data_IF_252612477943
#
_entry.id   IF_252612477943
#
_cell.length_a   1.000
_cell.length_b   1.000
_cell.length_c   1.000
_cell.angle_alpha   90.00
_cell.angle_beta   90.00
_cell.angle_gamma   90.00
#
_symmetry.space_group_name_H-M   'P 1'
#
loop_
_entity.id
_entity.type
_entity.pdbx_description
1 polymer ?
#
# COMPACT_ATOMS: atom_id res chain seq x y z
N UNK A 1 -28.47 -0.58 3.80
CA UNK A 1 -27.39 0.42 3.66
C UNK A 1 -28.89 1.10 2.96
N UNK A 2 -28.36 2.38 3.44
CA UNK A 2 -29.38 3.14 2.85
C UNK A 2 -29.59 4.86 2.22
N UNK A 3 -29.73 5.63 1.76
CA UNK A 3 -28.55 5.91 0.32
C UNK A 3 -27.63 6.38 0.98
N UNK A 4 -26.60 6.05 -0.56
CA UNK A 4 -25.13 6.32 -0.57
C UNK A 4 -25.11 7.05 -1.91
N UNK A 5 -24.50 8.56 -1.88
CA UNK A 5 -24.41 9.26 -2.80
C UNK A 5 -22.87 9.18 -3.39
N UNK A 6 -23.07 8.50 -4.82
CA UNK A 6 -21.70 8.32 -5.58
C UNK A 6 -21.55 9.21 -6.34
N UNK A 7 -20.25 9.76 -5.84
CA UNK A 7 -19.51 10.87 -6.82
C UNK A 7 -18.48 10.29 -7.50
N UNK A 8 -18.47 10.10 -9.00
CA UNK A 8 -17.83 9.28 -10.32
C UNK A 8 -16.97 10.69 -10.82
N UNK A 9 -15.00 10.42 -10.80
CA UNK A 9 -14.43 11.23 -11.69
C UNK A 9 -14.16 10.03 -12.78
N UNK A 10 -14.21 10.96 -13.80
CA UNK A 10 -13.47 9.85 -14.81
C UNK A 10 -12.07 10.85 -15.42
N UNK A 11 -11.56 10.25 -16.44
CA UNK A 11 -10.27 10.95 -16.63
C UNK A 11 -9.20 11.61 -15.69
N UNK A 12 -9.56 11.08 -14.48
CA UNK A 12 -8.80 11.97 -13.58
C UNK A 12 -7.42 12.12 -13.74
N UNK A 13 -6.29 13.29 -13.67
CA UNK A 13 -5.38 13.13 -13.74
C UNK A 13 -4.24 14.29 -12.55
N UNK A 14 -4.14 14.07 -11.74
CA UNK A 14 -3.57 14.78 -10.39
C UNK A 14 -2.07 14.87 -10.62
N UNK A 15 -1.20 15.86 -10.84
CA UNK A 15 0.35 16.27 -11.09
C UNK A 15 0.72 16.27 -9.26
N UNK A 16 1.87 15.71 -9.36
CA UNK A 16 3.04 15.84 -7.99
C UNK A 16 3.24 17.59 -7.75
N UNK A 17 3.36 18.06 -6.52
CA UNK A 17 3.99 18.88 -5.74
C UNK A 17 5.46 19.23 -6.16
N UNK A 18 5.70 20.30 -6.08
CA UNK A 18 7.26 20.78 -6.03
C UNK A 18 8.19 19.48 -5.50
N UNK A 19 9.44 19.27 -6.35
CA UNK A 19 9.46 20.00 -7.61
C UNK A 19 9.56 18.80 -8.65
N UNK A 20 7.83 18.05 -8.33
CA UNK A 20 7.05 17.09 -9.43
C UNK A 20 6.09 17.77 -10.69
N UNK A 21 6.05 18.78 -10.40
CA UNK A 21 4.94 19.76 -10.96
C UNK A 21 4.53 19.31 -12.34
N UNK A 22 5.05 19.13 -12.97
CA UNK A 22 5.07 18.13 -14.67
C UNK A 22 5.31 16.75 -14.43
N UNK A 23 5.11 16.06 -13.30
CA UNK A 23 5.06 14.65 -13.52
C UNK A 23 3.35 14.57 -12.75
N UNK A 24 3.07 13.46 -13.51
CA UNK A 24 1.59 12.63 -12.78
C UNK A 24 1.81 11.73 -11.13
N UNK A 25 1.21 12.48 -10.67
CA UNK A 25 1.15 11.28 -8.99
C UNK A 25 0.24 10.52 -9.36
N UNK A 26 -1.23 10.93 -9.83
CA UNK A 26 -1.71 9.71 -9.98
C UNK A 26 -2.82 10.14 -11.02
N UNK A 27 -2.83 9.26 -12.38
CA UNK A 27 -4.32 9.41 -13.24
C UNK A 27 -4.73 8.17 -13.13
N UNK A 28 -6.57 8.20 -13.21
CA UNK A 28 -7.38 6.68 -12.97
C UNK A 28 -8.11 7.58 -14.73
N UNK A 29 -8.76 6.30 -14.28
CA UNK A 29 -9.90 6.26 -16.00
C UNK A 29 -10.69 6.43 -14.93
N UNK A 30 -10.95 6.33 -13.69
CA UNK A 30 -11.99 6.59 -12.61
C UNK A 30 -11.63 6.18 -11.15
N UNK A 31 -12.38 7.23 -10.38
CA UNK A 31 -12.22 7.34 -9.25
C UNK A 31 -13.92 7.66 -8.61
N UNK A 32 -13.66 7.27 -7.33
CA UNK A 32 -15.42 7.26 -7.06
C UNK A 32 -15.51 7.14 -5.37
N UNK A 33 -16.36 8.24 -5.42
CA UNK A 33 -16.58 8.33 -3.77
C UNK A 33 -18.18 8.12 -3.34
N UNK A 34 -17.89 7.11 -2.03
CA UNK A 34 -19.24 7.22 -1.12
C UNK A 34 -19.63 7.92 -0.70
N UNK A 35 -20.33 8.28 -0.47
CA UNK A 35 -20.97 9.97 0.35
C UNK A 35 -22.09 9.53 1.24
N UNK A 36 -21.91 9.68 2.77
CA UNK A 36 -22.44 9.19 3.45
C UNK A 36 -24.06 10.67 2.65
N UNK A 37 -25.25 10.44 2.52
CA UNK A 37 -26.29 11.20 2.50
C UNK A 37 -27.01 11.36 3.38
N UNK A 38 -27.00 11.22 4.58
CA UNK A 38 -27.44 12.05 5.89
C UNK A 38 -26.85 13.19 6.59
N UNK A 39 -25.02 12.78 6.08
CA UNK A 39 -23.98 13.75 6.21
C UNK A 39 -23.98 14.69 5.57
N UNK A 40 -24.84 14.68 4.16
CA UNK A 40 -24.95 15.82 3.22
C UNK A 40 -26.54 17.29 3.45
N UNK A 41 -27.45 16.22 4.33
CA UNK A 41 -28.44 16.79 4.08
C UNK A 41 -28.41 17.06 5.52
N UNK A 42 -28.00 16.76 6.75
CA UNK A 42 -28.50 16.86 8.09
C UNK A 42 -27.48 17.40 8.93
N UNK A 43 -26.20 16.89 8.03
CA UNK A 43 -24.31 17.03 9.12
C UNK A 43 -24.03 18.23 8.63
N UNK A 44 -23.36 18.51 9.39
CA UNK A 44 -22.83 19.92 9.55
C UNK A 44 -21.17 19.86 9.00
N UNK A 45 -20.79 18.50 8.07
CA UNK A 45 -19.55 18.13 7.13
C UNK A 45 -19.94 16.45 6.50
N UNK A 46 -19.76 17.36 5.03
CA UNK A 46 -20.09 16.01 4.36
C UNK A 46 -18.55 14.80 4.76
N UNK A 47 -19.36 13.50 4.96
CA UNK A 47 -18.39 12.61 5.23
C UNK A 47 -18.26 11.43 3.63
N UNK A 48 -17.11 11.01 3.45
CA UNK A 48 -16.80 10.01 2.42
C UNK A 48 -16.34 8.74 3.26
N UNK A 49 -17.23 7.80 3.35
CA UNK A 49 -17.01 6.81 3.54
C UNK A 49 -16.55 5.60 2.51
N UNK A 50 -16.63 5.55 1.50
CA UNK A 50 -15.84 4.29 0.59
C UNK A 50 -15.02 5.59 -0.69
N UNK A 51 -13.90 4.66 -1.08
CA UNK A 51 -13.21 5.32 -2.27
C UNK A 51 -12.77 3.97 -3.12
N UNK A 52 -13.22 4.09 -4.48
CA UNK A 52 -13.15 3.09 -5.53
C UNK A 52 -12.12 3.95 -6.45
N UNK A 53 -11.43 3.09 -6.87
CA UNK A 53 -10.06 3.45 -7.90
C UNK A 53 -9.81 2.81 -9.29
N UNK A 54 -10.08 2.91 -10.19
CA UNK A 54 -10.13 1.93 -11.21
C UNK A 54 -9.21 2.14 -12.79
N UNK A 55 -8.55 1.25 -12.81
CA UNK A 55 -7.31 1.51 -14.01
C UNK A 55 -6.51 2.81 -13.38
N UNK A 56 -5.91 3.14 -12.26
CA UNK A 56 -4.79 3.84 -12.28
C UNK A 56 -3.23 3.11 -12.22
N UNK A 57 -3.10 4.59 -12.79
CA UNK A 57 -1.55 4.68 -12.40
C UNK A 57 -1.08 5.71 -11.04
N UNK A 58 -0.45 5.24 -9.94
CA UNK A 58 0.23 5.69 -8.86
C UNK A 58 1.90 5.89 -8.92
N UNK A 59 2.15 7.17 -8.87
CA UNK A 59 3.49 7.40 -9.02
C UNK A 59 3.67 8.23 -8.00
N UNK A 60 4.93 7.47 -6.80
CA UNK A 60 4.70 8.11 -5.62
C UNK A 60 6.90 8.16 -5.91
N UNK A 61 7.09 9.80 -6.02
CA UNK A 61 8.46 9.89 -6.05
C UNK A 61 9.49 10.71 -4.74
N UNK A 62 10.29 10.09 -4.57
CA UNK A 62 10.93 11.04 -3.52
C UNK A 62 12.29 11.07 -3.89
N UNK A 63 12.62 12.05 -3.93
CA UNK A 63 13.83 12.94 -4.35
C UNK A 63 15.29 12.44 -3.03
N UNK A 64 16.25 12.72 -3.46
CA UNK A 64 18.01 12.50 -2.43
C UNK A 64 17.26 13.55 -1.32
N UNK A 65 16.87 14.74 -1.17
CA UNK A 65 16.61 15.17 -0.01
C UNK A 65 15.36 15.30 0.75
N UNK A 66 14.39 14.49 0.42
CA UNK A 66 13.05 13.55 1.31
C UNK A 66 12.17 14.26 0.28
N UNK A 67 12.10 15.30 -0.69
CA UNK A 67 11.22 15.86 -1.23
C UNK A 67 10.45 15.24 -1.99
N UNK A 68 9.18 14.58 -1.58
CA UNK A 68 8.02 13.98 -2.30
C UNK A 68 7.06 14.51 -3.52
N UNK A 69 6.04 14.70 -4.00
CA UNK A 69 5.47 14.55 -5.12
C UNK A 69 4.26 14.67 -4.56
N UNK A 70 3.85 13.48 -3.46
CA UNK A 70 2.41 13.58 -2.63
C UNK A 70 2.31 14.75 -1.68
N UNK A 71 3.21 15.80 -1.20
CA UNK A 71 2.97 17.05 -0.82
C UNK A 71 1.95 18.27 -1.32
N UNK A 72 0.85 17.69 -2.11
CA UNK A 72 0.09 18.47 -3.01
C UNK A 72 -1.08 18.72 -1.44
N UNK A 73 -0.84 18.86 -0.31
CA UNK A 73 -1.78 19.52 0.33
C UNK A 73 -0.87 20.61 1.20
N UNK A 74 -1.34 21.97 1.10
CA UNK A 74 -0.85 22.80 2.26
C UNK A 74 -2.08 23.30 3.51
N UNK A 75 -1.20 22.69 4.37
CA UNK A 75 -2.25 23.52 5.50
C UNK A 75 -1.75 24.46 6.00
N UNK A 76 -2.58 25.63 5.51
CA UNK A 76 -2.25 27.04 5.74
C UNK A 76 -2.30 27.11 7.61
N UNK A 77 -1.27 26.34 8.25
CA UNK A 77 -1.40 26.88 9.76
C UNK A 77 -0.76 27.90 10.14
N UNK A 78 -1.68 29.25 9.88
CA UNK A 78 -1.93 30.52 10.45
C UNK A 78 -3.29 31.12 9.48
N UNK A 79 -4.20 30.90 10.32
CA UNK A 79 -5.21 31.91 10.95
C UNK A 79 -6.27 31.22 11.43
N UNK A 80 -6.64 31.16 12.91
CA UNK A 80 -7.50 30.95 13.88
C UNK A 80 -8.58 32.18 13.37
N UNK A 81 -9.61 30.93 13.33
CA UNK A 81 -10.74 32.28 12.82
C UNK A 81 -11.26 32.20 11.09
N UNK A 82 -11.62 30.89 11.17
CA UNK A 82 -13.04 30.90 10.16
C UNK A 82 -13.29 29.37 9.79
N UNK A 83 -14.35 28.66 10.36
CA UNK A 83 -14.57 26.91 10.33
C UNK A 83 -14.99 27.09 8.89
N UNK A 84 -13.70 26.87 8.12
CA UNK A 84 -13.50 25.66 6.57
C UNK A 84 -14.72 24.68 7.07
N UNK A 85 -15.78 24.50 6.51
CA UNK A 85 -16.32 23.36 6.92
C UNK A 85 -15.48 22.33 6.13
N UNK A 86 -14.56 21.38 6.31
CA UNK A 86 -13.57 20.52 5.75
C UNK A 86 -14.32 19.26 5.92
N UNK A 87 -14.60 18.76 4.78
CA UNK A 87 -14.94 16.99 4.74
C UNK A 87 -14.39 16.29 5.59
N UNK A 88 -14.86 15.88 6.34
CA UNK A 88 -14.63 14.77 7.27
C UNK A 88 -13.97 13.62 6.39
N UNK A 89 -13.48 12.92 6.30
CA UNK A 89 -13.11 11.90 6.09
C UNK A 89 -13.30 10.39 7.23
N UNK A 90 -14.76 9.67 7.25
CA UNK A 90 -14.83 8.60 7.79
C UNK A 90 -14.52 7.51 6.77
N UNK A 91 -14.07 6.79 6.18
CA UNK A 91 -13.07 6.22 5.34
C UNK A 91 -13.31 4.35 6.18
N UNK A 92 -14.27 4.29 5.38
CA UNK A 92 -14.41 2.55 5.93
C UNK A 92 -13.99 1.75 4.95
N UNK A 93 -13.89 1.76 3.65
CA UNK A 93 -13.64 1.30 2.39
C UNK A 93 -12.90 2.01 1.59
N UNK A 94 -12.06 0.80 1.14
CA UNK A 94 -10.78 1.68 -0.02
C UNK A 94 -10.70 0.56 -0.94
N UNK A 95 -11.24 0.62 -2.35
CA UNK A 95 -11.02 -0.44 -3.12
C UNK A 95 -9.85 0.08 -4.42
N UNK A 96 -9.28 -0.69 -4.70
CA UNK A 96 -8.09 -0.57 -5.58
C UNK A 96 -8.07 -1.39 -6.91
N UNK A 97 -8.57 -1.11 -8.02
CA UNK A 97 -8.96 -2.38 -9.41
C UNK A 97 -7.65 -1.90 -10.64
N UNK A 98 -7.25 -3.29 -11.54
CA UNK A 98 -6.45 -3.43 -11.89
C UNK A 98 -5.58 -2.01 -12.20
N UNK A 99 -4.79 -1.42 -11.19
CA UNK A 99 -3.88 -0.21 -11.16
C UNK A 99 -2.66 -1.03 -11.05
N UNK A 100 -1.73 0.39 -11.58
CA UNK A 100 -0.13 0.17 -11.25
C UNK A 100 0.20 0.88 -9.84
N UNK A 101 1.31 0.75 -9.15
CA UNK A 101 1.91 1.52 -8.40
C UNK A 101 3.26 1.59 -8.47
N UNK A 102 4.03 2.69 -8.66
CA UNK A 102 5.45 3.03 -8.59
C UNK A 102 5.71 3.83 -7.28
N UNK A 103 6.41 2.98 -6.84
CA UNK A 103 7.21 4.18 -5.30
C UNK A 103 8.62 4.03 -5.54
N UNK A 104 8.96 4.78 -6.09
CA UNK A 104 10.57 5.31 -5.73
C UNK A 104 11.19 6.42 -4.99
N UNK A 105 11.41 6.25 -3.70
CA UNK A 105 12.25 6.87 -2.91
C UNK A 105 13.87 6.72 -2.82
N UNK A 106 14.58 7.86 -3.28
CA UNK A 106 15.82 7.95 -3.77
C UNK A 106 16.50 8.13 -2.78
N UNK A 107 15.93 8.86 -1.64
CA UNK A 107 16.35 9.10 0.06
C UNK A 107 16.57 8.21 1.01
N UNK A 108 15.66 7.00 0.83
CA UNK A 108 15.77 5.51 1.70
C UNK A 108 16.45 4.51 0.72
N UNK A 109 16.67 5.02 -0.65
CA UNK A 109 16.95 3.99 -1.92
C UNK A 109 15.88 2.91 -2.42
N UNK A 110 14.63 2.83 -1.81
CA UNK A 110 13.47 2.12 -2.01
C UNK A 110 13.01 2.35 -3.77
N UNK A 111 12.84 1.17 -4.35
CA UNK A 111 11.99 1.22 -5.29
C UNK A 111 11.56 -0.06 -5.41
N UNK A 112 9.38 0.04 -5.34
CA UNK A 112 8.41 -0.39 -5.74
C UNK A 112 7.92 -0.51 -6.66
N UNK A 113 7.61 -1.51 -7.67
CA UNK A 113 6.45 -1.86 -8.77
C UNK A 113 5.27 -2.36 -8.72
N UNK A 114 4.42 -2.36 -8.90
CA UNK A 114 3.18 -3.18 -8.57
C UNK A 114 2.22 -3.21 -10.00
N UNK A 115 2.35 -3.99 -10.91
CA UNK A 115 1.45 -4.00 -11.40
C UNK A 115 0.13 -4.74 -11.70
N UNK A 116 -1.16 -4.44 -12.05
CA UNK A 116 -1.92 -5.46 -11.66
C UNK A 116 -2.27 -5.74 -10.01
N UNK A 117 -2.28 -4.32 -9.41
CA UNK A 117 -2.12 -4.37 -8.49
C UNK A 117 -4.28 -4.23 -8.10
N UNK A 118 -4.54 -5.00 -7.96
CA UNK A 118 -6.19 -5.24 -6.51
C UNK A 118 -5.77 -5.18 -5.19
N UNK A 119 -6.55 -3.90 -5.10
CA UNK A 119 -6.35 -3.67 -3.25
C UNK A 119 -8.04 -4.03 -2.44
N UNK A 120 -8.61 -3.99 -1.68
CA UNK A 120 -9.69 -4.20 -0.55
C UNK A 120 -8.86 -3.41 0.64
N UNK A 121 -9.03 -2.37 1.35
CA UNK A 121 -9.09 -1.80 2.81
C UNK A 121 -9.96 -2.37 3.39
N UNK A 122 -10.54 -2.34 4.43
CA UNK A 122 -11.55 -2.11 5.21
C UNK A 122 -11.27 -2.04 6.87
N UNK A 123 -11.53 -0.87 7.31
CA UNK A 123 -11.32 -0.67 8.72
C UNK A 123 -12.18 1.02 8.85
N UNK A 124 -12.18 1.13 10.46
CA UNK A 124 -11.74 2.57 10.99
C UNK A 124 -11.35 3.29 10.52
N UNK A 125 -10.97 3.90 9.80
CA UNK A 125 -9.38 4.94 9.11
C UNK A 125 -9.66 6.44 10.45
N UNK A 126 -10.79 6.70 11.18
CA UNK A 126 -11.14 7.99 11.60
C UNK A 126 -10.33 7.48 12.94
N UNK A 127 -10.10 6.48 13.66
CA UNK A 127 -9.45 6.22 14.87
C UNK A 127 -8.40 6.10 15.17
N UNK A 128 -7.77 7.02 15.77
CA UNK A 128 -5.91 6.73 15.85
C UNK A 128 -5.64 5.22 16.06
N UNK A 129 -6.30 4.61 16.58
CA UNK A 129 -6.25 3.15 16.45
C UNK A 129 -7.24 2.15 16.15
N UNK A 130 -6.76 1.34 15.30
CA UNK A 130 -7.81 0.71 14.61
C UNK A 130 -7.28 -0.45 13.57
N UNK A 131 -7.81 -1.68 13.06
CA UNK A 131 -7.56 -3.11 12.57
C UNK A 131 -7.74 -2.87 11.09
N UNK A 132 -7.11 -2.38 10.32
CA UNK A 132 -7.23 -2.69 8.73
C UNK A 132 -7.16 -4.10 7.94
N UNK A 133 -8.46 -4.57 8.08
CA UNK A 133 -8.25 -5.71 7.01
C UNK A 133 -8.15 -5.33 5.74
N UNK A 134 -6.92 -5.79 5.00
CA UNK A 134 -6.33 -5.70 3.58
C UNK A 134 -5.93 -6.89 2.97
N UNK A 135 -7.10 -7.05 1.76
CA UNK A 135 -7.21 -8.09 0.47
C UNK A 135 -6.47 -7.66 -0.56
N UNK A 136 -5.46 -7.96 -0.77
CA UNK A 136 -4.32 -7.68 -2.04
C UNK A 136 -3.56 -8.71 -2.76
N UNK A 137 -3.93 -8.69 -4.47
CA UNK A 137 -3.48 -9.46 -5.31
C UNK A 137 -2.71 -8.67 -6.55
N UNK A 138 -1.64 -8.86 -6.53
CA UNK A 138 -0.42 -8.25 -7.15
C UNK A 138 0.18 -9.56 -8.54
N UNK A 139 -0.09 -8.89 -10.02
CA UNK A 139 0.33 -9.39 -11.00
C UNK A 139 2.02 -9.76 -11.05
N UNK A 140 2.52 -8.91 -10.71
CA UNK A 140 3.46 -8.15 -10.92
C UNK A 140 4.14 -7.28 -10.06
N UNK A 141 4.86 -7.79 -8.49
CA UNK A 141 5.57 -7.07 -8.00
C UNK A 141 7.22 -7.56 -8.02
N UNK A 142 7.73 -6.06 -8.20
CA UNK A 142 9.17 -5.91 -8.20
C UNK A 142 9.66 -5.26 -6.78
N UNK A 143 11.24 -5.45 -6.06
CA UNK A 143 11.12 -4.88 -5.09
C UNK A 143 12.50 -4.64 -4.96
N UNK A 144 13.49 -3.39 -4.81
CA UNK A 144 14.57 -3.00 -4.64
C UNK A 144 15.13 -2.51 -3.97
N UNK A 145 16.27 -2.24 -2.79
CA UNK A 145 16.66 -1.63 -2.00
C UNK A 145 18.30 -1.41 -2.37
N UNK A 146 19.04 -0.03 -2.53
CA UNK A 146 19.92 -0.11 -2.66
C UNK A 146 20.13 -0.28 -4.16
N UNK A 147 19.52 0.02 -5.49
CA UNK A 147 19.93 -0.90 -6.23
C UNK A 147 19.88 -2.05 -6.80
N UNK A 148 19.94 -3.00 -5.52
CA UNK A 148 19.64 -4.61 -5.59
C UNK A 148 18.41 -4.95 -5.43
N UNK A 149 18.32 -5.59 -6.35
CA UNK A 149 16.25 -5.99 -6.84
C UNK A 149 16.61 -7.77 -5.77
N UNK A 150 15.54 -7.63 -4.75
CA UNK A 150 14.96 -8.76 -4.12
C UNK A 150 13.52 -9.57 -4.28
N UNK A 151 12.83 -8.69 -5.32
CA UNK A 151 11.79 -9.19 -5.71
C UNK A 151 11.67 -8.84 -7.28
N UNK A 152 11.80 -9.86 -7.97
CA UNK A 152 11.93 -9.26 -9.57
C UNK A 152 10.20 -10.00 -10.08
N UNK A 153 9.15 -9.32 -10.52
CA UNK A 153 7.74 -9.52 -11.22
C UNK A 153 7.89 -11.08 -10.58
N UNK A 154 7.34 -10.92 -9.02
CA UNK A 154 6.47 -12.10 -8.29
C UNK A 154 5.20 -11.56 -9.14
N UNK A 155 4.30 -12.32 -8.43
CA UNK A 155 2.82 -12.84 -8.14
C UNK A 155 2.47 -12.82 -6.39
N UNK A 156 1.89 -11.91 -6.77
CA UNK A 156 1.81 -11.83 -4.86
C UNK A 156 0.11 -11.83 -4.03
N UNK A 157 -0.59 -12.55 -3.28
CA UNK A 157 -1.77 -12.27 -3.00
C UNK A 157 -1.66 -12.24 -1.37
N UNK A 158 -2.07 -11.63 -0.36
CA UNK A 158 -2.10 -11.41 0.65
C UNK A 158 -3.95 -10.98 1.77
N UNK A 159 -3.71 -11.36 2.68
CA UNK A 159 -4.83 -11.29 3.21
C UNK A 159 -4.34 -10.95 4.64
N UNK A 160 -4.51 -9.79 5.84
CA UNK A 160 -3.62 -9.07 6.00
C UNK A 160 -4.46 -8.25 7.36
N UNK A 161 -4.45 -8.43 8.69
CA UNK A 161 -4.94 -7.89 9.28
C UNK A 161 -4.15 -6.97 10.45
N UNK A 162 -4.12 -5.88 9.69
CA UNK A 162 -2.94 -4.65 10.30
C UNK A 162 -3.40 -3.88 11.35
N UNK A 163 -2.57 -3.59 12.87
CA UNK A 163 -3.48 -2.84 13.89
C UNK A 163 -2.24 -1.13 13.45
N UNK A 164 -3.06 -0.25 13.29
CA UNK A 164 -2.69 0.98 12.85
C UNK A 164 -3.14 1.79 14.12
N UNK A 165 -2.02 2.26 14.39
CA UNK A 165 -1.67 4.00 15.11
C UNK A 165 -1.40 5.21 14.39
N UNK A 166 -2.26 5.88 14.22
CA UNK A 166 -2.11 7.09 13.20
C UNK A 166 -1.21 7.95 13.59
N UNK A 167 -1.20 8.44 15.41
CA UNK A 167 -0.37 9.60 15.98
C UNK A 167 1.06 8.62 16.14
N UNK A 168 1.34 7.58 16.13
CA UNK A 168 2.96 7.32 16.48
C UNK A 168 3.38 6.67 15.00
N UNK A 169 2.41 6.03 13.36
CA UNK A 169 2.44 5.83 12.79
C UNK A 169 3.17 4.61 13.18
N UNK A 170 2.34 3.97 13.94
CA UNK A 170 3.09 2.26 14.06
C UNK A 170 2.00 1.11 13.53
N UNK A 171 2.39 -0.20 12.99
CA UNK A 171 1.80 -0.70 11.82
C UNK A 171 2.30 -2.50 12.81
N UNK A 172 1.32 -3.03 13.44
CA UNK A 172 2.08 -4.00 13.93
C UNK A 172 1.04 -5.14 12.77
N UNK A 173 1.69 -6.11 12.29
CA UNK A 173 1.42 -7.55 11.15
C UNK A 173 0.87 -8.21 12.37
N UNK A 174 -0.33 -8.81 12.38
CA UNK A 174 -0.68 -9.55 13.28
C UNK A 174 -0.59 -11.14 12.62
N UNK A 175 -1.54 -12.06 12.78
CA UNK A 175 -1.52 -13.14 11.93
C UNK A 175 -2.25 -12.88 10.23
N UNK A 176 -1.37 -13.51 9.46
CA UNK A 176 -1.44 -12.91 7.96
C UNK A 176 -1.08 -13.58 6.94
N UNK A 177 -1.68 -13.98 5.60
CA UNK A 177 -1.50 -15.12 4.69
C UNK A 177 -1.18 -14.34 3.82
N UNK A 178 0.22 -14.75 3.40
CA UNK A 178 1.05 -13.96 1.96
C UNK A 178 1.20 -15.24 1.38
N UNK A 179 1.27 -15.15 -0.32
CA UNK A 179 1.95 -15.64 -1.36
C UNK A 179 2.01 -15.26 -2.33
N UNK A 180 3.64 -15.86 -2.11
CA UNK A 180 4.57 -15.23 -3.23
C UNK A 180 4.53 -16.48 -4.45
N UNK A 181 4.34 -16.01 -5.30
CA UNK A 181 4.00 -16.68 -6.73
C UNK A 181 3.12 -18.08 -6.37
N UNK A 182 3.77 -18.90 -5.59
CA UNK A 182 3.25 -20.21 -5.29
C UNK A 182 3.27 -20.66 -3.50
N UNK A 183 4.89 -19.81 -3.21
CA UNK A 183 5.44 -20.27 -1.99
C UNK A 183 4.38 -19.36 -0.73
N UNK A 184 3.21 -20.17 0.05
CA UNK A 184 2.71 -19.66 1.36
C UNK A 184 3.73 -19.34 2.16
N UNK A 185 3.47 -18.04 2.47
CA UNK A 185 4.20 -17.62 3.90
C UNK A 185 2.94 -17.08 5.09
N UNK A 186 3.35 -17.26 5.84
CA UNK A 186 2.95 -16.65 7.46
C UNK A 186 3.89 -15.49 7.77
N UNK A 187 3.23 -14.41 7.78
CA UNK A 187 4.13 -12.96 8.15
C UNK A 187 3.40 -12.05 9.07
N UNK A 188 4.57 -11.79 10.10
CA UNK A 188 4.27 -11.02 11.78
C UNK A 188 5.07 -10.33 11.45
N UNK A 189 4.92 -8.87 12.10
CA UNK A 189 5.62 -8.15 12.76
C UNK A 189 5.52 -6.80 12.66
N UNK A 190 6.53 -5.92 13.00
CA UNK A 190 6.05 -4.33 13.94
C UNK A 190 7.08 -3.64 12.91
N UNK A 191 6.13 -2.21 11.84
CA UNK A 191 7.06 -1.40 11.16
C UNK A 191 6.30 0.23 11.86
N UNK A 192 7.40 1.05 12.41
CA UNK A 192 7.17 1.81 13.11
C UNK A 192 8.03 3.20 12.69
N UNK A 193 7.47 4.06 12.06
CA UNK A 193 8.05 5.65 11.83
C UNK A 193 9.03 6.14 12.60
N UNK A 194 9.55 6.69 12.97
CA UNK A 194 10.59 7.54 13.64
C UNK A 194 10.94 8.85 13.08
N UNK A 195 11.36 9.83 14.20
CA UNK A 195 11.70 11.01 13.78
C UNK A 195 13.20 11.13 12.97
N UNK A 196 13.71 10.04 12.98
CA UNK A 196 15.20 9.96 12.18
C UNK A 196 15.31 8.74 11.64
N UNK A 197 13.90 8.82 11.07
CA UNK A 197 14.08 6.85 10.08
C UNK A 197 12.81 6.04 10.58
N UNK A 198 12.98 4.87 10.30
CA UNK A 198 12.30 3.71 10.76
C UNK A 198 12.59 2.65 11.43
N UNK A 199 12.05 2.11 12.39
CA UNK A 199 12.24 0.58 13.11
C UNK A 199 11.48 -0.36 12.53
N UNK A 200 11.88 -1.65 12.33
CA UNK A 200 11.01 -3.00 11.50
C UNK A 200 11.37 -4.60 12.38
N UNK A 201 10.38 -5.16 12.61
CA UNK A 201 11.11 -6.34 13.90
C UNK A 201 9.89 -7.37 12.34
N UNK A 202 10.41 -7.99 11.29
CA UNK A 202 9.51 -8.91 11.06
C UNK A 202 9.66 -10.23 10.82
N UNK A 203 9.15 -11.23 10.84
CA UNK A 203 9.41 -12.61 10.86
C UNK A 203 8.05 -13.54 9.54
N UNK A 204 8.73 -13.96 8.66
CA UNK A 204 8.62 -14.67 7.69
C UNK A 204 8.76 -15.77 8.05
N UNK A 205 7.14 -17.43 7.79
CA UNK A 205 7.91 -18.44 7.53
C UNK A 205 6.80 -19.14 6.86
N UNK A 206 7.68 -20.00 6.01
CA UNK A 206 6.73 -21.08 5.40
C UNK A 206 7.05 -22.75 5.88
N UNK A 207 5.68 -23.44 5.56
CA UNK A 207 6.35 -24.87 6.46
C UNK A 207 5.86 -25.92 5.44
N UNK A 208 6.13 -26.96 5.11
CA UNK A 208 5.92 -27.88 4.59
C UNK A 208 5.34 -27.86 2.94
N UNK A 209 6.13 -26.69 2.37
CA UNK A 209 6.21 -26.37 0.95
C UNK A 209 7.29 -27.05 0.45
N UNK A 210 6.88 -26.77 -1.06
CA UNK A 210 7.21 -27.51 -1.78
C UNK A 210 8.71 -26.62 -2.31
N UNK A 211 9.82 -27.44 -2.48
CA UNK A 211 11.10 -26.56 -2.43
C UNK A 211 11.17 -26.02 -3.80
N UNK A 212 10.98 -26.53 -4.69
CA UNK A 212 10.75 -25.34 -5.84
C UNK A 212 9.42 -24.05 -6.08
N UNK A 213 8.21 -23.90 -4.85
CA UNK A 213 8.12 -22.96 -4.68
C UNK A 213 8.89 -22.18 -4.30
N UNK A 214 9.51 -22.27 -2.70
CA UNK A 214 10.63 -21.19 -2.25
C UNK A 214 11.63 -21.06 -2.93
N UNK A 215 12.20 -21.61 -4.16
CA UNK A 215 13.23 -21.04 -4.69
C UNK A 215 12.33 -19.66 -6.24
N UNK A 216 10.95 -20.25 -6.28
CA UNK A 216 10.88 -18.94 -6.94
C UNK A 216 10.14 -18.05 -5.91
N UNK A 217 10.04 -18.07 -4.80
CA UNK A 217 9.90 -16.69 -4.52
C UNK A 217 11.12 -16.19 -3.97
N UNK A 218 12.76 -16.94 -3.94
CA UNK A 218 13.69 -16.04 -3.53
C UNK A 218 14.32 -14.70 -4.70
N UNK A 219 15.19 -13.85 -4.25
CA UNK A 219 15.78 -13.60 -5.36
C UNK A 219 16.70 -14.11 -6.64
N UNK A 220 16.68 -13.99 -8.15
CA UNK A 220 16.99 -14.19 -8.98
C UNK A 220 18.23 -14.63 -8.64
N UNK A 221 19.18 -13.56 -7.86
CA UNK A 221 21.13 -14.12 -7.76
C UNK A 221 21.49 -15.24 -7.10
N UNK A 222 20.13 -15.68 -5.71
CA UNK A 222 20.44 -17.53 -5.11
C UNK A 222 20.39 -18.20 -5.82
N UNK A 223 19.08 -18.41 -7.23
CA UNK A 223 19.03 -19.38 -7.76
C UNK A 223 19.08 -19.45 -9.60
N UNK A 224 20.40 -18.46 -9.40
CA UNK A 224 20.58 -18.23 -11.31
C UNK A 224 21.34 -19.90 -11.35
N UNK A 225 22.20 -20.29 -10.16
CA UNK A 225 22.90 -21.72 -10.93
C UNK A 225 21.59 -22.96 -10.85
N UNK A 226 20.53 -22.70 -10.42
CA UNK A 226 19.76 -23.93 -10.53
C UNK A 226 18.32 -23.63 -11.69
N UNK A 227 18.78 -22.96 -12.53
CA UNK A 227 17.50 -22.85 -13.63
C UNK A 227 17.55 -23.91 -14.85
N UNK A 228 18.54 -25.00 -14.56
CA UNK A 228 18.26 -26.39 -15.24
C UNK A 228 18.08 -27.29 -14.11
N UNK A 229 17.80 -27.29 -12.97
CA UNK A 229 17.81 -27.85 -12.16
C UNK A 229 16.49 -28.06 -11.60
N UNK A 230 15.82 -29.45 -11.53
CA UNK A 230 14.41 -29.60 -10.87
C UNK A 230 14.80 -30.60 -9.68
N UNK A 231 14.40 -29.71 -8.36
CA UNK A 231 14.19 -30.04 -7.09
C UNK A 231 12.97 -30.78 -6.09
N UNK A 232 12.93 -31.53 -6.14
CA UNK A 232 11.54 -32.65 -5.52
C UNK A 232 12.15 -32.46 -3.85
N UNK A 233 10.42 -32.17 -2.98
CA UNK A 233 11.11 -32.09 -1.59
C UNK A 233 10.40 -31.37 -0.99
N UNK A 234 10.18 -31.46 0.72
CA UNK A 234 9.35 -30.24 1.18
C UNK A 234 10.51 -29.67 2.03
N UNK A 235 10.21 -28.64 2.15
CA UNK A 235 10.71 -27.56 3.21
C UNK A 235 10.11 -26.61 4.18
N UNK A 236 10.51 -26.26 5.47
CA UNK A 236 10.39 -25.45 6.10
C UNK A 236 11.48 -24.19 6.36
N UNK A 237 11.14 -22.85 6.48
CA UNK A 237 12.30 -21.68 6.42
C UNK A 237 11.62 -20.81 7.32
N UNK A 238 12.81 -19.85 7.78
CA UNK A 238 12.06 -18.69 8.74
C UNK A 238 13.35 -18.22 8.43
N UNK A 239 12.71 -16.59 8.37
CA UNK A 239 13.54 -15.91 8.13
C UNK A 239 12.96 -14.30 8.85
N UNK A 240 14.01 -13.56 10.06
CA UNK A 240 13.67 -12.56 10.21
C UNK A 240 14.50 -11.41 9.96
N UNK A 241 13.64 -9.97 9.90
CA UNK A 241 14.40 -8.75 9.09
C UNK A 241 14.01 -7.76 10.29
N UNK A 242 15.33 -6.90 10.41
CA UNK A 242 15.31 -5.93 11.86
C UNK A 242 15.89 -4.90 10.89
#
# INVERSE_FOLDING_TARGET
HFPSLTLTLHELNLNGSKPYQNKSLVSAKEISFGIDVWSVVFGSQTQIEEIYIDNAKINILVNQKGDANYNIYKSDSKDTTTSSESASLKLENIQISNSQLVYNDKSTKISIEAKGFNYKGKGDLQASNFNLKTSAKIDSLSFAYDKKEYLKNKKVKADLITKINTNSLSFVFEKNDLVINKLPVEFTGLFDFLKNGYQMDFKLKTEDSNLDDLFTALPAEYVSWMTETKMKGKTSAFLTLK
#
